data_IF_669334262125
#
_entry.id   IF_669334262125
#
_cell.length_a   1.000
_cell.length_b   1.000
_cell.length_c   1.000
_cell.angle_alpha   90.00
_cell.angle_beta   90.00
_cell.angle_gamma   90.00
#
_symmetry.space_group_name_H-M   'P 1'
#
loop_
_entity.id
_entity.type
_entity.pdbx_description
1 polymer ?
#
# COMPACT_ATOMS: atom_id res chain seq x y z
N UNK A 1 22.54 -9.86 -6.08
CA UNK A 1 21.30 -10.57 -6.37
C UNK A 1 20.98 -10.23 -7.71
N UNK A 2 20.60 -11.40 -8.48
CA UNK A 2 20.50 -11.39 -9.87
C UNK A 2 18.91 -11.14 -9.63
N UNK A 3 18.68 -9.42 -10.37
CA UNK A 3 16.93 -9.29 -10.08
C UNK A 3 16.15 -9.92 -11.31
N UNK A 4 15.64 -10.93 -10.92
CA UNK A 4 14.67 -11.67 -11.65
C UNK A 4 14.16 -11.05 -12.30
N UNK A 5 13.54 -10.84 -13.93
CA UNK A 5 12.38 -9.74 -14.90
C UNK A 5 11.43 -9.78 -14.16
N UNK A 6 10.66 -8.43 -13.87
CA UNK A 6 9.59 -8.75 -12.81
C UNK A 6 8.46 -9.50 -13.65
N UNK A 7 8.40 -9.48 -15.34
CA UNK A 7 7.16 -10.45 -16.09
C UNK A 7 7.86 -11.97 -15.90
N UNK A 8 9.25 -12.35 -15.54
CA UNK A 8 9.16 -14.04 -15.93
C UNK A 8 8.54 -14.94 -15.46
N UNK A 9 7.27 -14.90 -14.69
CA UNK A 9 6.42 -15.93 -14.51
C UNK A 9 5.28 -15.56 -16.11
N UNK A 10 5.15 -14.67 -16.69
CA UNK A 10 4.54 -14.71 -17.96
C UNK A 10 5.02 -15.02 -18.85
N UNK A 11 4.55 -16.10 -19.05
CA UNK A 11 5.54 -17.32 -20.06
C UNK A 11 4.73 -17.41 -21.68
N UNK A 12 3.28 -17.01 -21.63
CA UNK A 12 2.73 -16.96 -22.66
C UNK A 12 1.90 -15.22 -23.38
N UNK A 13 1.97 -14.59 -24.69
CA UNK A 13 1.64 -13.79 -24.55
C UNK A 13 -0.10 -13.27 -24.09
N UNK A 14 -0.40 -12.18 -23.48
CA UNK A 14 -1.60 -11.75 -23.01
C UNK A 14 -2.68 -11.66 -24.12
N UNK A 15 -2.13 -11.31 -25.61
CA UNK A 15 -3.27 -11.08 -26.45
C UNK A 15 -3.50 -12.20 -27.34
N UNK A 16 -2.45 -13.22 -27.62
CA UNK A 16 -2.44 -14.09 -28.73
C UNK A 16 -2.22 -15.55 -28.22
N UNK A 17 -1.91 -15.60 -27.01
CA UNK A 17 -1.57 -17.35 -26.14
C UNK A 17 0.11 -17.72 -26.91
N UNK A 18 0.81 -16.88 -27.21
CA UNK A 18 2.12 -17.54 -28.15
C UNK A 18 2.89 -17.50 -27.15
N UNK A 19 3.73 -18.64 -26.90
CA UNK A 19 4.65 -18.56 -25.95
C UNK A 19 6.12 -17.76 -26.67
N UNK A 20 6.23 -17.12 -27.95
CA UNK A 20 7.23 -16.30 -27.92
C UNK A 20 6.53 -15.09 -27.48
N UNK A 21 7.12 -14.72 -26.31
CA UNK A 21 7.05 -13.67 -25.34
C UNK A 21 7.85 -13.86 -24.16
N UNK A 22 9.16 -12.70 -25.18
CA UNK A 22 10.41 -12.57 -24.84
C UNK A 22 10.82 -11.24 -24.12
N UNK A 23 11.89 -11.63 -23.38
CA UNK A 23 12.06 -10.22 -22.70
C UNK A 23 12.99 -8.87 -23.74
N UNK A 24 12.01 -7.73 -23.80
CA UNK A 24 12.47 -6.61 -24.49
C UNK A 24 13.70 -5.89 -23.59
N UNK A 25 13.11 -5.22 -22.76
CA UNK A 25 14.12 -4.58 -21.59
C UNK A 25 13.92 -4.97 -20.47
N UNK A 26 14.35 -4.36 -19.01
CA UNK A 26 14.18 -4.91 -17.84
C UNK A 26 12.75 -4.87 -17.25
N UNK A 27 11.67 -4.12 -17.54
CA UNK A 27 10.78 -3.96 -17.27
C UNK A 27 9.59 -4.46 -18.43
N UNK A 28 9.87 -4.83 -19.92
CA UNK A 28 8.85 -5.14 -20.72
C UNK A 28 9.26 -6.11 -21.57
N UNK A 29 7.73 -7.23 -21.78
CA UNK A 29 8.20 -8.38 -22.70
C UNK A 29 7.45 -8.04 -23.93
N UNK A 30 7.83 -8.65 -25.08
CA UNK A 30 7.22 -8.37 -26.91
C UNK A 30 6.84 -9.81 -27.47
N UNK A 31 5.91 -9.58 -27.56
CA UNK A 31 5.71 -11.12 -28.25
C UNK A 31 6.20 -11.13 -29.92
N UNK A 32 6.95 -12.02 -30.37
CA UNK A 32 7.46 -11.89 -31.55
C UNK A 32 6.42 -12.70 -32.25
N UNK A 33 5.27 -12.82 -31.69
CA UNK A 33 4.40 -13.46 -33.21
C UNK A 33 3.45 -12.35 -33.81
N UNK A 34 2.46 -11.31 -32.33
CA UNK A 34 1.71 -10.33 -33.01
C UNK A 34 2.27 -9.11 -32.24
N UNK A 35 3.43 -8.87 -32.36
CA UNK A 35 3.91 -7.80 -31.75
C UNK A 35 3.40 -6.98 -30.26
N UNK A 36 2.63 -7.73 -30.03
CA UNK A 36 1.84 -7.24 -28.66
C UNK A 36 3.38 -6.84 -27.59
N UNK A 37 3.36 -5.63 -26.97
CA UNK A 37 4.24 -5.25 -25.94
C UNK A 37 3.70 -4.65 -24.57
N UNK A 38 4.64 -4.90 -23.28
CA UNK A 38 3.75 -4.80 -22.68
C UNK A 38 4.88 -4.30 -21.64
N UNK A 39 4.58 -3.68 -20.68
CA UNK A 39 5.48 -2.87 -19.78
C UNK A 39 4.84 -3.29 -18.33
N UNK A 40 5.69 -4.07 -17.32
CA UNK A 40 5.48 -3.89 -15.96
C UNK A 40 5.38 -2.28 -15.61
N UNK A 41 4.29 -2.10 -14.60
CA UNK A 41 4.72 -0.63 -14.08
C UNK A 41 4.20 -0.99 -12.74
N UNK A 42 4.59 0.26 -11.66
CA UNK A 42 4.18 0.06 -10.14
C UNK A 42 2.90 0.07 -10.45
N UNK A 43 2.12 -0.97 -9.24
CA UNK A 43 0.26 -0.49 -8.63
C UNK A 43 0.84 1.09 -7.91
N UNK A 44 0.18 1.25 -7.85
CA UNK A 44 -0.49 2.70 -6.62
C UNK A 44 -1.36 2.77 -5.57
N UNK A 45 -0.75 2.62 -4.79
CA UNK A 45 -1.08 2.35 -3.12
C UNK A 45 -1.22 3.62 -2.27
N UNK A 46 -2.21 3.68 -1.05
CA UNK A 46 -1.98 4.69 -0.41
C UNK A 46 -2.19 3.70 1.07
N UNK A 47 -1.66 4.94 1.98
CA UNK A 47 -1.90 4.93 3.52
C UNK A 47 -1.40 6.03 4.47
N UNK A 48 -2.56 6.14 4.87
CA UNK A 48 -3.32 7.41 6.01
C UNK A 48 -2.41 7.22 7.71
N UNK A 49 -1.67 8.50 7.79
CA UNK A 49 -1.39 8.88 8.97
C UNK A 49 -2.82 9.27 9.58
N UNK A 50 -3.73 8.83 10.38
CA UNK A 50 -4.41 9.40 11.73
C UNK A 50 -4.05 9.73 12.93
N UNK A 51 -3.86 11.03 13.49
CA UNK A 51 -3.35 11.29 14.64
C UNK A 51 -4.36 11.49 15.33
N UNK A 52 -4.14 11.11 16.87
CA UNK A 52 -5.34 11.58 17.78
C UNK A 52 -5.37 13.07 17.94
N UNK A 53 -6.81 13.95 18.47
CA UNK A 53 -6.82 14.62 19.35
C UNK A 53 -6.21 15.88 19.81
N UNK A 54 -5.11 15.20 20.44
CA UNK A 54 -3.84 15.26 21.32
C UNK A 54 -2.89 15.68 20.97
N UNK A 55 -2.70 15.19 19.48
CA UNK A 55 -1.24 15.20 18.55
C UNK A 55 -0.31 14.39 19.02
N UNK A 56 -0.39 13.20 19.85
CA UNK A 56 0.54 12.39 20.57
C UNK A 56 0.83 10.59 20.44
N UNK A 57 -0.70 10.69 19.59
CA UNK A 57 -0.77 9.45 19.28
C UNK A 57 -0.75 9.26 17.40
N UNK A 58 -0.97 7.92 17.37
CA UNK A 58 -0.99 7.50 15.79
C UNK A 58 -2.25 6.68 15.83
N UNK A 59 -2.80 6.08 14.94
CA UNK A 59 -4.01 4.98 14.76
C UNK A 59 -3.41 4.31 14.31
N UNK A 60 -2.95 2.46 14.49
CA UNK A 60 -2.21 1.72 14.04
C UNK A 60 -3.58 0.90 13.73
N UNK A 61 -3.49 -0.24 13.11
CA UNK A 61 -4.46 -1.36 12.61
C UNK A 61 -3.36 -2.42 12.96
N UNK A 62 -4.35 -3.58 12.86
CA UNK A 62 -3.66 -4.84 12.84
C UNK A 62 -4.08 -5.67 11.90
N UNK A 63 -3.04 -6.17 10.55
CA UNK A 63 -3.52 -6.97 9.49
C UNK A 63 -4.01 -8.12 10.42
N UNK A 64 -5.46 -8.09 9.06
CA UNK A 64 -6.26 -9.34 9.09
C UNK A 64 -5.81 -10.59 8.38
N UNK A 65 -5.35 -9.73 7.29
CA UNK A 65 -5.14 -11.00 5.69
C UNK A 65 -3.37 -11.08 5.72
N UNK A 66 -2.87 -11.85 5.20
CA UNK A 66 -1.52 -12.33 4.20
C UNK A 66 -1.30 -11.14 3.29
N UNK A 67 -0.28 -10.90 3.47
CA UNK A 67 1.24 -10.84 3.82
C UNK A 67 1.19 -10.07 5.33
N UNK A 68 2.06 -10.65 6.51
CA UNK A 68 2.53 -9.86 7.47
C UNK A 68 0.52 -9.83 8.47
N UNK A 69 -0.21 -11.23 8.09
CA UNK A 69 -1.31 -11.02 8.86
C UNK A 69 -0.61 -11.36 10.66
N UNK A 70 -1.18 -10.05 11.38
CA UNK A 70 -1.39 -10.08 12.83
C UNK A 70 0.06 -9.03 12.95
N UNK A 71 0.69 -8.28 12.11
CA UNK A 71 1.51 -7.17 12.57
C UNK A 71 0.62 -6.12 12.54
N UNK A 72 1.14 -4.97 12.86
CA UNK A 72 0.89 -3.48 12.80
C UNK A 72 0.76 -2.84 11.07
N UNK A 73 0.07 -2.00 11.35
CA UNK A 73 0.26 -1.43 9.29
C UNK A 73 -1.05 0.18 9.54
N UNK A 74 -0.41 0.97 8.84
CA UNK A 74 -1.46 2.24 8.21
C UNK A 74 -2.70 1.01 8.04
N UNK A 75 -3.96 2.21 7.80
CA UNK A 75 -5.15 2.05 6.93
C UNK A 75 -4.60 2.19 5.83
N UNK A 76 -5.14 1.57 4.48
CA UNK A 76 -5.07 2.04 3.00
C UNK A 76 -5.11 0.91 2.59
N UNK A 77 -4.80 0.83 1.26
CA UNK A 77 -4.61 0.08 -0.14
C UNK A 77 -4.40 0.38 -1.01
N UNK A 78 -4.70 -0.24 -2.30
CA UNK A 78 -4.70 -0.03 -3.91
C UNK A 78 -5.40 0.72 -4.10
N UNK A 79 -5.01 1.73 -5.31
CA UNK A 79 -5.83 2.66 -6.04
C UNK A 79 -6.70 2.25 -7.07
N UNK A 80 -7.88 2.04 -6.82
CA UNK A 80 -8.56 1.33 -8.22
C UNK A 80 -8.32 2.32 -9.54
N UNK A 81 -8.97 1.31 -10.65
CA UNK A 81 -9.29 2.51 -12.11
C UNK A 81 -10.00 3.54 -11.91
N UNK A 82 -9.51 4.62 -12.62
CA UNK A 82 -10.65 5.77 -12.31
C UNK A 82 -10.62 6.82 -11.11
N UNK A 83 -9.75 6.71 -9.94
CA UNK A 83 -9.75 6.84 -8.73
C UNK A 83 -8.48 7.79 -8.70
N UNK A 84 -8.73 8.54 -8.10
CA UNK A 84 -7.77 9.78 -7.37
C UNK A 84 -6.84 9.23 -6.20
N UNK A 85 -5.94 9.34 -5.76
CA UNK A 85 -4.88 9.11 -4.42
C UNK A 85 -5.84 9.22 -3.28
N UNK A 86 -6.78 10.65 -3.63
CA UNK A 86 -7.00 11.31 -2.23
C UNK A 86 -8.54 10.58 -2.47
N UNK A 87 -9.28 10.11 -3.16
CA UNK A 87 -10.34 9.59 -3.44
C UNK A 87 -10.19 8.01 -3.17
N UNK A 88 -9.03 7.36 -3.06
CA UNK A 88 -8.70 5.95 -2.19
C UNK A 88 -8.10 6.25 -1.28
N UNK A 89 -7.82 6.67 -0.58
CA UNK A 89 -7.33 6.75 1.08
C UNK A 89 -8.74 7.37 1.61
N UNK A 90 -9.64 7.86 1.32
CA UNK A 90 -10.76 8.37 1.97
C UNK A 90 -12.13 7.00 1.82
N UNK A 91 -11.59 6.37 0.68
CA UNK A 91 -12.54 5.26 0.67
C UNK A 91 -11.82 3.65 1.18
N UNK A 92 -10.62 4.04 1.21
CA UNK A 92 -9.92 2.35 2.20
C UNK A 92 -10.21 2.88 3.22
N UNK A 93 -10.09 4.20 3.96
CA UNK A 93 -10.23 4.15 5.72
C UNK A 93 -12.09 4.14 5.67
N UNK A 94 -12.95 4.40 5.27
CA UNK A 94 -14.33 3.96 4.72
C UNK A 94 -14.98 2.88 5.15
N UNK A 95 -13.67 2.29 4.57
CA UNK A 95 -14.26 0.48 3.98
C UNK A 95 -13.22 -0.64 5.67
N UNK A 96 -12.49 -0.03 5.87
CA UNK A 96 -11.25 -0.56 6.73
C UNK A 96 -11.91 -0.05 8.31
N UNK A 97 -12.35 1.09 8.56
CA UNK A 97 -12.53 1.77 10.12
C UNK A 97 -13.78 2.15 10.18
N UNK A 98 -14.41 2.22 8.75
CA UNK A 98 -15.72 2.98 9.11
C UNK A 98 -15.99 4.51 9.98
N UNK A 99 -14.84 5.12 9.13
CA UNK A 99 -14.57 6.89 9.49
C UNK A 99 -15.05 7.40 8.33
N UNK A 100 -15.11 9.01 8.36
CA UNK A 100 -15.32 10.08 7.65
C UNK A 100 -14.11 10.55 7.69
N UNK A 101 -13.32 11.11 6.59
CA UNK A 101 -12.20 11.56 6.55
C UNK A 101 -12.84 12.78 5.88
N UNK A 102 -12.24 14.38 6.52
CA UNK A 102 -12.58 15.38 6.33
C UNK A 102 -11.90 16.46 5.56
N UNK A 103 -10.09 15.44 5.75
CA UNK A 103 -9.16 16.35 4.90
C UNK A 103 -8.00 15.50 4.69
N UNK A 104 -7.50 15.22 3.26
CA UNK A 104 -6.39 14.38 3.35
C UNK A 104 -5.39 15.51 2.42
N UNK A 105 -4.06 14.99 2.99
CA UNK A 105 -3.34 16.13 3.15
C UNK A 105 -1.89 14.63 2.22
N UNK A 106 -1.12 14.94 1.01
CA UNK A 106 -0.07 14.24 0.73
C UNK A 106 0.97 14.61 1.78
N UNK A 107 1.50 13.81 2.25
CA UNK A 107 2.87 13.79 2.78
C UNK A 107 4.29 13.46 1.34
N UNK A 108 4.41 12.31 1.61
CA UNK A 108 5.53 11.78 0.52
C UNK A 108 5.36 10.35 0.04
N UNK A 109 5.49 9.83 -1.01
CA UNK A 109 5.76 8.67 -1.28
C UNK A 109 6.86 7.72 -1.21
N UNK A 110 6.89 6.08 -1.17
CA UNK A 110 7.74 5.28 -0.92
C UNK A 110 7.57 4.30 -1.73
N UNK A 111 8.80 4.05 -2.64
CA UNK A 111 8.42 1.99 -3.00
C UNK A 111 8.53 1.12 -2.47
N UNK A 112 7.74 0.26 -2.77
CA UNK A 112 7.59 -1.17 -2.03
C UNK A 112 7.65 -2.32 -2.61
N UNK A 113 7.45 -3.52 -2.05
CA UNK A 113 7.71 -4.96 -2.38
C UNK A 113 6.74 -5.41 -1.69
N UNK A 114 5.58 -5.91 -2.48
CA UNK A 114 4.39 -6.54 -1.80
C UNK A 114 4.19 -8.19 -2.74
N UNK A 115 4.56 -9.16 -1.50
CA UNK A 115 4.30 -10.73 -1.99
C UNK A 115 2.96 -10.93 -2.18
N UNK A 116 2.72 -11.30 -3.44
CA UNK A 116 0.94 -12.23 -3.60
C UNK A 116 1.37 -12.91 -4.71
N UNK A 117 0.62 -14.38 -4.22
CA UNK A 117 0.43 -15.23 -5.19
C UNK A 117 1.56 -15.53 -5.86
N UNK A 118 2.58 -15.93 -5.28
CA UNK A 118 3.62 -15.88 -5.42
C UNK A 118 4.45 -15.19 -6.26
N UNK A 119 4.12 -14.04 -6.42
CA UNK A 119 4.87 -13.00 -7.41
C UNK A 119 5.03 -12.02 -6.70
N UNK A 120 5.92 -11.08 -6.88
CA UNK A 120 6.24 -10.27 -6.86
C UNK A 120 5.51 -8.86 -7.30
N UNK A 121 5.18 -7.82 -6.36
CA UNK A 121 4.17 -6.96 -6.73
C UNK A 121 5.08 -5.43 -6.56
N UNK A 122 5.01 -4.90 -7.32
CA UNK A 122 5.95 -3.58 -6.93
C UNK A 122 4.75 -2.22 -6.97
N UNK A 123 5.18 -1.33 -6.07
CA UNK A 123 4.06 -0.14 -5.82
C UNK A 123 5.35 0.75 -5.78
N UNK A 124 4.33 1.60 -5.35
CA UNK A 124 4.29 3.10 -5.44
C UNK A 124 2.99 3.73 -3.94
N UNK A 125 3.59 4.05 -2.65
CA UNK A 125 2.89 3.66 -2.03
C UNK A 125 2.98 5.47 -1.67
N UNK A 126 1.58 6.27 -1.38
CA UNK A 126 1.26 7.45 -1.24
C UNK A 126 1.15 7.60 0.08
N UNK A 127 1.82 8.60 0.63
CA UNK A 127 1.47 8.77 2.34
C UNK A 127 0.51 10.00 2.65
N UNK A 128 -0.29 9.69 3.45
CA UNK A 128 -1.43 11.12 3.41
C UNK A 128 -1.19 11.09 5.16
N UNK A 129 -1.66 12.97 5.52
CA UNK A 129 -1.82 12.89 7.00
C UNK A 129 -3.48 13.44 6.85
N UNK A 130 -4.12 12.52 7.12
CA UNK A 130 -6.00 12.44 7.36
C UNK A 130 -6.04 13.24 8.77
N UNK A 131 -7.46 13.84 8.25
CA UNK A 131 -8.36 14.61 9.23
C UNK A 131 -9.44 13.59 9.23
N UNK A 132 -9.96 13.02 10.23
CA UNK A 132 -11.51 12.47 10.19
C UNK A 132 -12.38 13.34 11.16
N UNK A 133 -13.64 12.88 11.13
CA UNK A 133 -14.84 14.27 11.42
C UNK A 133 -14.81 13.81 13.75
N UNK A 134 -14.72 12.37 13.05
CA UNK A 134 -14.54 11.43 15.00
C UNK A 134 -14.75 10.50 14.84
N UNK A 135 -14.36 9.68 16.17
CA UNK A 135 -13.84 8.38 15.86
C UNK A 135 -15.13 7.45 16.59
N UNK A 136 -16.21 8.09 16.92
CA UNK A 136 -17.35 7.33 17.14
C UNK A 136 -18.11 5.87 16.82
N UNK A 137 -17.73 6.30 15.51
CA UNK A 137 -18.07 5.15 14.53
C UNK A 137 -16.92 3.99 14.24
N UNK A 138 -15.91 4.17 14.85
CA UNK A 138 -14.79 2.90 14.24
C UNK A 138 -15.16 2.19 14.86
N UNK A 139 -15.20 1.34 13.63
CA UNK A 139 -15.28 -0.18 13.45
C UNK A 139 -14.37 -1.15 12.13
N UNK A 140 -13.34 -1.66 12.58
CA UNK A 140 -12.64 -2.86 11.85
C UNK A 140 -13.28 -3.62 11.09
N UNK A 141 -12.96 -3.86 9.50
CA UNK A 141 -13.62 -4.16 8.80
C UNK A 141 -12.54 -4.78 7.66
N UNK A 142 -12.73 -5.74 6.85
CA UNK A 142 -11.64 -5.83 5.82
C UNK A 142 -10.58 -6.34 5.91
N UNK A 143 -9.43 -5.72 5.65
CA UNK A 143 -7.92 -5.90 5.58
C UNK A 143 -7.85 -5.61 6.92
N UNK A 144 -8.54 -4.72 8.39
CA UNK A 144 -7.87 -4.87 9.56
C UNK A 144 -9.02 -5.70 10.43
N UNK A 145 -7.88 -5.63 11.83
CA UNK A 145 -8.80 -7.09 12.58
C UNK A 145 -9.12 -6.10 13.62
N UNK A 146 -8.19 -5.40 14.07
CA UNK A 146 -8.00 -3.70 14.93
C UNK A 146 -7.47 -2.54 14.43
N UNK A 147 -7.95 -1.73 15.50
CA UNK A 147 -7.50 -0.34 15.54
C UNK A 147 -7.18 0.34 16.49
N UNK A 148 -6.04 1.02 16.92
CA UNK A 148 -5.76 1.60 18.50
C UNK A 148 -4.80 2.53 18.26
N UNK A 149 -5.27 4.12 18.61
CA UNK A 149 -4.61 4.76 19.23
C UNK A 149 -2.92 4.53 19.92
N UNK A 150 -1.98 4.67 19.98
CA UNK A 150 -0.27 4.18 19.88
C UNK A 150 0.59 5.67 20.39
N UNK A 151 0.77 5.82 21.60
CA UNK A 151 1.66 7.02 21.73
C UNK A 151 2.84 6.73 20.81
N UNK A 152 3.44 7.67 20.40
CA UNK A 152 4.37 8.28 19.44
C UNK A 152 5.65 7.31 20.28
N UNK A 153 5.66 7.81 21.26
CA UNK A 153 7.09 7.02 22.07
C UNK A 153 6.97 5.71 22.53
N UNK A 154 5.88 5.00 22.01
CA UNK A 154 5.34 3.50 22.51
C UNK A 154 5.35 3.04 21.34
N UNK A 155 5.54 3.34 20.23
CA UNK A 155 5.66 2.69 18.51
C UNK A 155 6.75 1.87 18.26
N UNK A 156 6.78 0.20 18.70
CA UNK A 156 7.75 -0.89 17.94
C UNK A 156 7.72 -0.55 16.95
N UNK A 157 8.13 -0.11 16.13
CA UNK A 157 8.91 -0.21 14.48
C UNK A 157 8.91 -1.29 13.98
N UNK A 158 9.08 -2.78 14.78
CA UNK A 158 9.65 -3.54 14.14
C UNK A 158 8.00 -4.13 14.16
N UNK A 159 6.85 -4.03 14.99
CA UNK A 159 5.97 -4.96 14.86
C UNK A 159 5.09 -4.60 13.71
N UNK A 160 5.89 -3.46 12.68
CA UNK A 160 4.90 -3.12 11.70
C UNK A 160 5.44 -4.17 10.47
N UNK A 161 5.00 -4.35 9.66
CA UNK A 161 5.31 -5.77 8.53
C UNK A 161 5.63 -5.37 6.87
N UNK A 162 4.64 -4.30 6.66
CA UNK A 162 5.40 -3.57 5.51
C UNK A 162 6.42 -2.70 5.39
N UNK A 163 7.41 -3.13 4.57
CA UNK A 163 8.77 -1.96 5.01
C UNK A 163 8.48 -0.87 4.40
N UNK A 164 7.53 -0.31 3.28
CA UNK A 164 7.24 1.25 3.32
C UNK A 164 6.82 1.90 4.39
N UNK A 165 5.88 1.08 4.86
CA UNK A 165 5.00 1.31 6.41
C UNK A 165 5.93 1.81 7.28
N UNK A 166 7.02 1.00 7.66
CA UNK A 166 7.94 0.79 8.62
C UNK A 166 8.65 1.87 8.17
N UNK A 167 9.31 2.50 7.59
CA UNK A 167 9.87 3.63 6.68
C UNK A 167 9.02 4.67 6.83
N UNK A 168 7.99 5.16 6.20
CA UNK A 168 7.00 5.87 6.83
C UNK A 168 6.91 6.30 7.98
N UNK A 169 6.05 5.21 8.62
CA UNK A 169 5.73 5.42 10.45
C UNK A 169 7.46 5.99 11.07
N UNK A 170 8.80 5.32 11.07
CA UNK A 170 9.99 6.25 11.19
C UNK A 170 10.49 7.35 11.03
N UNK A 171 9.86 7.99 9.69
CA UNK A 171 10.24 9.21 9.02
C UNK A 171 9.19 9.80 9.69
N UNK A 172 8.05 9.81 10.03
CA UNK A 172 7.32 11.05 10.48
C UNK A 172 7.55 11.01 11.91
N UNK A 173 7.71 9.71 12.71
CA UNK A 173 7.84 10.12 14.05
C UNK A 173 9.03 11.17 14.01
N UNK A 174 10.07 10.63 13.56
CA UNK A 174 11.68 11.66 13.28
C UNK A 174 11.57 13.03 13.19
N UNK A 175 10.32 13.43 12.27
CA UNK A 175 10.05 14.77 11.83
C UNK A 175 8.77 15.65 12.91
N UNK A 176 8.31 14.70 13.50
CA UNK A 176 7.48 15.00 14.74
C UNK A 176 7.19 14.69 16.18
N UNK A 177 8.62 14.18 16.49
CA UNK A 177 8.70 14.00 17.58
C UNK A 177 10.27 14.19 18.39
#
# INVERSE_FOLDING_TARGET
>A
METTHPLSLFKFCPRCGSERFVEHNTKAKVCRQCGFQYYHNSSAAVAGFIISSNGQELLLCTRAKNPYKGTLDLTGGFIDNDETAEEAICREIKEELNLDVTKATYLFSLPNTYPYSDFTVHTLDLFFLVEIANIEHLKCADDVSAAQFISFKNIDINAIGLSSVKKAVNKFLMEHV
#
